data_IF_857858377932
#
_entry.id   IF_857858377932
#
_cell.length_a   1.000
_cell.length_b   1.000
_cell.length_c   1.000
_cell.angle_alpha   90.00
_cell.angle_beta   90.00
_cell.angle_gamma   90.00
#
_symmetry.space_group_name_H-M   'P 1'
#
loop_
_entity.id
_entity.type
_entity.pdbx_description
1 polymer ?
#
# COMPACT_ATOMS: atom_id res chain seq x y z
N UNK A 1 39.71 32.19 0.03
CA UNK A 1 39.45 30.39 -0.68
C UNK A 1 38.64 30.16 0.00
N UNK A 2 37.05 29.77 -0.83
CA UNK A 2 35.89 29.01 0.12
C UNK A 2 35.91 27.48 -0.23
N UNK A 3 36.67 26.69 1.09
CA UNK A 3 35.88 25.59 0.69
C UNK A 3 34.80 24.69 0.57
N UNK A 4 34.25 24.62 -0.35
CA UNK A 4 32.57 23.95 -0.59
C UNK A 4 33.23 22.87 0.11
N UNK A 5 31.85 22.40 1.01
CA UNK A 5 31.62 21.38 1.31
C UNK A 5 30.82 20.01 0.58
N UNK A 6 31.04 19.61 -0.31
CA UNK A 6 30.49 18.64 -1.24
C UNK A 6 30.82 17.13 -0.31
N UNK A 7 31.38 16.95 0.81
CA UNK A 7 31.61 15.38 1.25
C UNK A 7 31.16 15.13 2.21
N UNK A 8 30.05 15.99 3.10
CA UNK A 8 28.90 16.28 4.44
C UNK A 8 27.90 15.55 3.62
N UNK A 9 27.15 16.07 2.66
CA UNK A 9 26.77 15.61 1.57
C UNK A 9 25.90 14.32 0.93
N UNK A 10 27.23 13.87 0.57
CA UNK A 10 27.79 12.72 -0.51
C UNK A 10 27.48 11.17 0.60
N UNK A 11 27.53 11.06 2.23
CA UNK A 11 28.19 10.89 2.83
C UNK A 11 26.69 10.20 3.66
N UNK A 12 25.49 11.21 3.15
CA UNK A 12 24.23 10.94 3.99
C UNK A 12 23.07 9.78 2.97
N UNK A 13 23.35 10.48 1.37
CA UNK A 13 22.90 10.24 0.25
C UNK A 13 23.32 8.73 0.69
N UNK A 14 24.11 8.18 0.67
CA UNK A 14 24.89 6.58 0.92
C UNK A 14 24.35 5.75 1.66
N UNK A 15 24.07 6.48 3.41
CA UNK A 15 22.98 5.84 4.11
C UNK A 15 21.67 5.97 3.75
N UNK A 16 21.32 5.91 3.09
CA UNK A 16 19.82 5.90 2.51
C UNK A 16 19.66 4.29 1.67
N UNK A 17 19.63 3.30 2.70
CA UNK A 17 18.98 1.90 2.81
C UNK A 17 18.08 1.96 1.42
N UNK A 18 18.71 1.44 0.49
CA UNK A 18 18.17 0.87 -1.33
C UNK A 18 16.71 0.16 -0.85
N UNK A 19 16.43 -0.12 0.72
CA UNK A 19 15.15 -0.02 0.87
C UNK A 19 13.79 0.29 1.35
N UNK A 20 14.60 1.82 1.00
CA UNK A 20 13.71 3.42 1.51
C UNK A 20 13.49 3.91 -0.48
N UNK A 21 14.68 3.39 -1.00
CA UNK A 21 14.33 3.82 -2.67
C UNK A 21 12.71 3.47 -3.06
N UNK A 22 12.78 1.58 -3.02
CA UNK A 22 11.69 0.95 -3.35
C UNK A 22 10.44 1.82 -2.50
N UNK A 23 10.50 1.91 -1.82
CA UNK A 23 9.19 2.71 -0.88
C UNK A 23 8.72 3.93 -1.50
N UNK A 24 10.12 4.81 -1.82
CA UNK A 24 9.58 6.09 -2.76
C UNK A 24 9.04 5.47 -4.02
N UNK A 25 9.72 4.86 -4.68
CA UNK A 25 9.53 4.49 -5.99
C UNK A 25 7.98 3.62 -6.21
N UNK A 26 7.32 2.75 -5.45
CA UNK A 26 6.03 2.67 -5.41
C UNK A 26 5.10 3.50 -4.82
N UNK A 27 5.56 4.25 -3.95
CA UNK A 27 4.81 5.63 -3.86
C UNK A 27 4.20 6.30 -5.21
N UNK A 28 5.18 7.12 -5.69
CA UNK A 28 5.47 7.92 -7.13
C UNK A 28 4.28 6.99 -8.25
N UNK A 29 4.92 5.58 -8.70
CA UNK A 29 4.09 4.77 -9.33
C UNK A 29 2.49 4.93 -8.68
N UNK A 30 2.36 4.72 -7.37
CA UNK A 30 0.82 4.98 -7.07
C UNK A 30 0.24 5.87 -7.22
N UNK A 31 0.86 7.40 -6.97
CA UNK A 31 -0.02 8.20 -7.51
C UNK A 31 0.11 8.73 -8.69
N UNK A 32 0.73 8.39 -9.26
CA UNK A 32 0.50 8.24 -10.89
C UNK A 32 -0.57 7.27 -11.36
N UNK A 33 -0.57 6.40 -11.10
CA UNK A 33 -1.74 5.42 -10.74
C UNK A 33 -3.12 6.62 -10.54
N UNK A 34 -3.31 7.29 -9.36
CA UNK A 34 -4.36 7.73 -9.06
C UNK A 34 -4.65 8.55 -9.35
N UNK A 35 -3.49 9.63 -10.02
CA UNK A 35 -3.95 10.90 -11.21
C UNK A 35 -4.61 10.60 -12.69
N UNK A 36 -4.35 9.29 -13.08
CA UNK A 36 -4.63 8.56 -14.49
C UNK A 36 -5.72 7.91 -14.26
N UNK A 37 -6.43 7.94 -12.84
CA UNK A 37 -7.34 6.83 -12.76
C UNK A 37 -8.43 8.01 -12.26
N UNK A 38 -8.34 9.25 -12.20
CA UNK A 38 -9.30 10.32 -11.48
C UNK A 38 -10.59 10.29 -12.41
N UNK A 39 -10.83 9.57 -13.59
CA UNK A 39 -11.95 9.71 -14.43
C UNK A 39 -13.29 8.57 -13.56
N UNK A 40 -14.15 8.48 -13.78
CA UNK A 40 -15.02 8.20 -13.12
C UNK A 40 -15.76 6.27 -13.89
N UNK A 41 -15.43 5.66 -13.25
CA UNK A 41 -15.43 4.35 -13.70
C UNK A 41 -17.07 3.82 -13.33
N UNK A 42 -17.57 3.45 -14.24
CA UNK A 42 -19.15 2.68 -13.95
C UNK A 42 -19.20 1.58 -13.74
N UNK A 43 -19.45 1.49 -12.49
CA UNK A 43 -19.27 -0.29 -11.59
C UNK A 43 -20.52 -0.46 -11.42
N UNK A 44 -20.84 -2.27 -11.81
CA UNK A 44 -21.96 -3.02 -11.31
C UNK A 44 -21.51 -4.01 -10.69
N UNK A 45 -22.11 -3.82 -9.07
CA UNK A 45 -22.31 -5.25 -8.86
C UNK A 45 -23.45 -5.49 -7.99
N UNK A 46 -24.00 -6.84 -8.46
CA UNK A 46 -25.01 -6.98 -7.93
C UNK A 46 -26.26 -6.54 -8.24
N UNK A 47 -26.55 -5.31 -7.50
CA UNK A 47 -27.56 -4.49 -8.07
C UNK A 47 -27.59 -2.86 -7.76
N UNK A 48 -26.19 -2.90 -7.30
CA UNK A 48 -25.53 -1.60 -7.07
C UNK A 48 -24.95 -1.28 -8.65
N UNK A 49 -25.19 0.02 -8.71
CA UNK A 49 -24.84 0.70 -9.63
C UNK A 49 -23.97 1.77 -9.38
N UNK A 50 -22.78 2.17 -9.69
CA UNK A 50 -21.96 3.61 -8.85
C UNK A 50 -21.18 4.08 -9.72
N UNK A 51 -20.82 5.35 -10.15
CA UNK A 51 -20.01 6.05 -10.72
C UNK A 51 -19.01 6.39 -9.64
N UNK A 52 -17.87 5.64 -9.93
CA UNK A 52 -16.78 6.22 -8.80
C UNK A 52 -15.21 5.99 -9.41
N UNK A 53 -14.31 7.19 -9.20
CA UNK A 53 -13.11 6.78 -9.62
C UNK A 53 -12.36 5.43 -9.40
N UNK A 54 -11.23 4.90 -10.17
CA UNK A 54 -10.98 3.33 -10.51
C UNK A 54 -10.03 3.29 -9.01
N UNK A 55 -9.63 4.01 -8.52
CA UNK A 55 -8.88 4.12 -7.55
C UNK A 55 -9.18 3.58 -5.91
N UNK A 56 -10.11 4.44 -5.65
CA UNK A 56 -11.33 4.36 -4.93
C UNK A 56 -11.65 2.74 -4.73
N UNK A 57 -12.27 2.17 -5.62
CA UNK A 57 -12.77 0.68 -5.87
C UNK A 57 -11.48 -0.10 -5.58
N UNK A 58 -10.70 -0.13 -5.99
CA UNK A 58 -9.09 -0.70 -5.98
C UNK A 58 -8.93 -0.36 -4.27
N UNK A 59 -8.93 0.35 -3.51
CA UNK A 59 -8.32 0.34 -2.53
C UNK A 59 -9.29 0.35 -1.16
N UNK A 60 -11.09 0.27 -1.51
CA UNK A 60 -12.08 -0.63 -1.12
C UNK A 60 -12.13 -1.51 -1.08
N UNK A 61 -11.60 -2.46 -2.20
CA UNK A 61 -11.62 -3.97 -2.65
C UNK A 61 -10.16 -4.33 -1.79
N UNK A 62 -8.81 -3.80 -1.57
CA UNK A 62 -7.79 -3.68 -0.93
C UNK A 62 -7.95 -4.21 0.73
N UNK A 63 -8.70 -3.00 1.11
CA UNK A 63 -9.31 -2.67 2.28
C UNK A 63 -9.97 -4.25 2.77
N UNK A 64 -10.96 -3.84 2.00
CA UNK A 64 -12.13 -5.40 2.39
C UNK A 64 -11.28 -6.63 2.70
N UNK A 65 -10.59 -7.40 1.75
CA UNK A 65 -9.28 -8.30 1.53
C UNK A 65 -8.30 -8.15 2.67
N UNK A 66 -7.96 -7.62 3.27
CA UNK A 66 -6.87 -7.40 4.65
C UNK A 66 -8.34 -7.51 6.06
N UNK A 67 -9.62 -7.34 5.89
CA UNK A 67 -10.47 -7.25 6.88
C UNK A 67 -10.83 -8.68 6.86
N UNK A 68 -11.06 -9.35 5.98
CA UNK A 68 -11.46 -10.57 5.57
C UNK A 68 -10.53 -11.72 6.43
N UNK A 69 -9.13 -11.17 5.87
CA UNK A 69 -7.87 -11.78 6.38
C UNK A 69 -7.63 -11.90 7.83
N UNK A 70 -8.02 -10.58 8.38
CA UNK A 70 -7.53 -9.90 10.01
C UNK A 70 -8.62 -10.96 11.04
N UNK A 71 -9.83 -11.08 10.44
CA UNK A 71 -11.01 -11.52 11.26
C UNK A 71 -10.89 -12.73 10.68
N UNK A 72 -10.73 -13.10 9.61
CA UNK A 72 -10.56 -14.90 9.37
C UNK A 72 -9.20 -15.61 10.27
N UNK A 73 -8.48 -15.11 10.34
CA UNK A 73 -7.45 -15.08 10.71
C UNK A 73 -7.71 -15.33 12.72
N UNK A 74 -8.26 -14.66 13.07
CA UNK A 74 -8.76 -14.65 14.68
C UNK A 74 -9.25 -15.92 14.61
N UNK A 75 -9.79 -16.82 13.87
CA UNK A 75 -11.04 -17.71 14.10
C UNK A 75 -10.09 -18.73 14.14
N UNK A 76 -8.36 -18.91 13.69
CA UNK A 76 -7.63 -20.39 13.79
C UNK A 76 -7.18 -20.33 15.31
N UNK A 77 -7.12 -19.62 16.05
CA UNK A 77 -6.40 -19.67 17.12
C UNK A 77 -7.04 -20.16 18.13
N UNK A 78 -7.56 -21.23 18.16
CA UNK A 78 -8.27 -22.06 19.63
C UNK A 78 -7.95 -23.49 19.26
N UNK A 79 -8.03 -24.36 18.78
CA UNK A 79 -7.39 -25.30 18.38
C UNK A 79 -6.30 -25.98 18.38
N UNK A 80 -5.12 -25.49 18.95
CA UNK A 80 -4.20 -25.80 19.00
C UNK A 80 -3.78 -26.41 20.71
N UNK A 81 -4.76 -25.90 21.52
CA UNK A 81 -4.62 -26.71 22.75
C UNK A 81 -5.30 -27.88 23.58
N UNK A 82 -6.13 -28.47 22.23
CA UNK A 82 -7.15 -29.81 22.96
C UNK A 82 -6.20 -30.78 22.16
N UNK A 83 -5.10 -30.85 21.87
CA UNK A 83 -4.53 -32.20 21.38
C UNK A 83 -3.59 -32.86 21.87
N UNK A 84 -3.20 -32.02 23.38
CA UNK A 84 -1.81 -32.47 24.33
C UNK A 84 -2.78 -32.50 25.56
N UNK A 85 -3.97 -33.21 25.90
CA UNK A 85 -4.66 -33.72 27.09
C UNK A 85 -4.60 -35.48 27.13
#
# INVERSE_FOLDING_TARGET
MEESQPSRMTERLRELEPKHLGGVLALVIFLIFIFQNIDDTQVEFLWLDVAMPLFLLLLLTSVLASLIVFFGSASKSETKKFLIL
#
